data_IF_232907074428
#
_entry.id   IF_232907074428
#
_cell.length_a   1.000
_cell.length_b   1.000
_cell.length_c   1.000
_cell.angle_alpha   90.00
_cell.angle_beta   90.00
_cell.angle_gamma   90.00
#
_symmetry.space_group_name_H-M   'P 1'
#
loop_
_entity.id
_entity.type
_entity.pdbx_description
1 polymer ?
#
# COMPACT_ATOMS: atom_id res chain seq x y z
N UNK A 1 -22.69 25.06 -4.39
CA UNK A 1 -21.65 24.64 -3.61
C UNK A 1 -20.48 25.55 -3.88
N UNK A 2 -19.70 25.63 -2.53
CA UNK A 2 -18.90 27.03 -2.54
C UNK A 2 -17.54 26.12 -2.93
N UNK A 3 -17.52 26.89 -3.90
CA UNK A 3 -15.95 26.36 -4.72
C UNK A 3 -14.51 25.91 -3.71
N UNK A 4 -14.80 27.13 -2.95
CA UNK A 4 -13.30 26.76 -1.80
C UNK A 4 -13.68 25.80 -0.94
N UNK A 5 -14.96 25.65 -0.44
CA UNK A 5 -15.13 24.12 0.11
C UNK A 5 -14.93 22.80 -0.55
N UNK A 6 -14.98 22.87 -1.80
CA UNK A 6 -15.06 21.92 -2.66
C UNK A 6 -13.37 21.64 -3.49
N UNK A 7 -12.29 22.79 -3.14
CA UNK A 7 -10.74 22.45 -2.96
C UNK A 7 -10.45 21.79 -1.93
N UNK A 8 -11.14 22.60 -0.56
CA UNK A 8 -10.51 21.71 0.43
C UNK A 8 -10.71 20.54 1.06
N UNK A 9 -11.85 19.66 0.07
CA UNK A 9 -12.13 18.66 0.50
C UNK A 9 -11.40 17.67 -0.92
N UNK A 10 -11.07 17.94 -1.81
CA UNK A 10 -9.87 17.48 -2.70
C UNK A 10 -8.50 17.83 -2.15
N UNK A 11 -8.53 18.23 -1.64
CA UNK A 11 -6.92 18.58 -0.96
C UNK A 11 -7.24 17.51 0.41
N UNK A 12 -8.04 17.32 1.56
CA UNK A 12 -8.34 16.55 1.95
C UNK A 12 -8.47 14.99 2.06
N UNK A 13 -8.96 14.79 0.29
CA UNK A 13 -9.09 13.28 -0.31
C UNK A 13 -7.46 13.16 -0.44
N UNK A 14 -6.62 14.05 -0.90
CA UNK A 14 -5.23 13.59 -1.91
C UNK A 14 -4.33 13.45 -0.21
N UNK A 15 -4.07 14.27 0.33
CA UNK A 15 -3.88 13.89 1.84
C UNK A 15 -4.27 12.71 2.57
N UNK A 16 -5.42 12.11 2.64
CA UNK A 16 -5.75 10.82 2.70
C UNK A 16 -5.22 9.12 2.14
N UNK A 17 -5.52 9.74 0.93
CA UNK A 17 -5.04 8.80 -0.31
C UNK A 17 -3.27 8.41 0.34
N UNK A 18 -2.33 9.68 0.35
CA UNK A 18 -1.31 9.47 0.23
C UNK A 18 -0.83 8.97 1.74
N UNK A 19 -1.67 8.73 2.52
CA UNK A 19 -1.56 8.80 4.52
C UNK A 19 -1.68 6.78 3.57
N UNK A 20 -3.03 6.75 2.93
CA UNK A 20 -2.73 4.68 2.91
C UNK A 20 -1.95 4.72 1.90
N UNK A 21 -1.28 5.25 0.86
CA UNK A 21 -0.14 4.59 0.13
C UNK A 21 1.04 4.61 0.80
N UNK A 22 1.70 5.53 1.74
CA UNK A 22 2.78 5.17 2.68
C UNK A 22 2.15 3.94 3.69
N UNK A 23 1.01 3.81 4.51
CA UNK A 23 1.07 2.86 5.48
C UNK A 23 1.43 1.49 4.09
N UNK A 24 0.60 1.61 3.03
CA UNK A 24 1.03 0.15 2.46
C UNK A 24 2.02 -0.02 1.47
N UNK A 25 3.05 0.65 1.43
CA UNK A 25 4.39 0.37 1.77
C UNK A 25 4.77 -0.10 2.64
N UNK A 26 4.97 -0.03 3.69
CA UNK A 26 5.62 0.01 5.16
C UNK A 26 4.89 -1.42 5.27
N UNK A 27 3.85 -2.16 4.92
CA UNK A 27 3.15 -3.19 4.90
C UNK A 27 3.98 -3.97 4.09
N UNK A 28 3.93 -3.54 2.67
CA UNK A 28 5.20 -4.19 2.36
C UNK A 28 6.43 -4.38 2.29
N UNK A 29 7.02 -3.20 2.68
CA UNK A 29 8.85 -3.27 3.62
C UNK A 29 8.67 -4.15 4.10
N UNK A 30 7.70 -4.41 5.12
CA UNK A 30 7.55 -5.39 6.14
C UNK A 30 7.67 -6.74 5.84
N UNK A 31 6.94 -7.30 4.36
CA UNK A 31 6.55 -8.49 3.80
C UNK A 31 7.93 -8.87 3.06
N UNK A 32 8.81 -7.77 2.23
CA UNK A 32 10.32 -8.25 1.49
C UNK A 32 10.99 -8.50 2.95
N UNK A 33 11.15 -7.64 4.17
CA UNK A 33 12.27 -8.15 5.42
C UNK A 33 11.98 -9.48 5.97
N UNK A 34 10.91 -9.95 5.90
CA UNK A 34 10.58 -10.73 7.12
C UNK A 34 10.83 -12.39 5.68
N UNK A 35 10.26 -12.16 3.99
CA UNK A 35 10.47 -13.31 3.79
C UNK A 35 11.72 -13.15 3.45
N UNK A 36 13.37 -11.81 3.45
CA UNK A 36 14.61 -12.30 3.09
C UNK A 36 15.07 -13.09 4.94
N UNK A 37 14.20 -12.91 5.34
CA UNK A 37 14.69 -13.32 7.00
C UNK A 37 14.71 -14.57 6.76
N UNK A 38 13.73 -15.21 6.14
CA UNK A 38 12.89 -16.75 6.26
C UNK A 38 14.35 -17.10 5.01
N UNK A 39 14.26 -16.65 3.73
CA UNK A 39 15.75 -16.95 3.05
C UNK A 39 17.09 -17.05 3.84
N UNK A 40 17.28 -16.46 4.45
CA UNK A 40 18.46 -16.96 5.13
C UNK A 40 18.00 -17.41 5.93
N UNK A 41 17.23 -17.50 6.79
CA UNK A 41 17.34 -19.13 8.01
C UNK A 41 17.12 -20.61 7.06
N UNK A 42 16.32 -20.42 5.78
CA UNK A 42 16.33 -21.95 4.73
C UNK A 42 18.05 -21.90 4.65
N UNK A 43 18.68 -20.67 3.70
CA UNK A 43 20.07 -20.72 3.43
C UNK A 43 21.28 -21.26 4.44
N UNK A 44 20.94 -20.85 5.91
CA UNK A 44 21.48 -21.38 6.71
C UNK A 44 21.55 -22.67 7.28
N UNK A 45 19.77 -23.27 7.66
CA UNK A 45 19.73 -24.48 7.26
C UNK A 45 20.36 -25.14 6.82
N UNK A 46 20.61 -25.17 5.22
CA UNK A 46 20.83 -26.00 4.36
C UNK A 46 22.40 -25.96 4.42
N UNK A 47 23.12 -24.54 5.06
CA UNK A 47 24.22 -24.98 4.99
C UNK A 47 24.57 -25.82 6.54
N UNK A 48 23.87 -26.16 7.46
CA UNK A 48 23.92 -26.47 8.87
C UNK A 48 23.66 -27.87 8.38
N UNK A 49 22.83 -28.50 7.52
CA UNK A 49 22.47 -29.69 7.18
C UNK A 49 23.62 -30.51 6.59
N UNK A 50 24.79 -29.75 5.91
CA UNK A 50 25.25 -30.63 4.45
C UNK A 50 26.42 -31.31 5.69
N UNK A 51 26.72 -31.27 6.27
CA UNK A 51 27.57 -31.41 6.94
C UNK A 51 27.11 -33.03 7.83
N UNK A 52 25.57 -33.09 8.40
CA UNK A 52 25.29 -34.47 8.60
C UNK A 52 24.81 -35.54 7.76
N UNK A 53 25.00 -34.98 6.33
CA UNK A 53 25.11 -36.18 5.41
C UNK A 53 26.26 -36.58 5.06
N UNK A 54 27.19 -36.68 5.41
CA UNK A 54 28.61 -37.08 5.37
C UNK A 54 28.43 -37.95 6.19
N UNK A 55 28.74 -39.12 5.98
CA UNK A 55 28.93 -40.06 7.06
C UNK A 55 30.41 -40.25 7.43
N UNK A 56 30.26 -39.81 8.24
CA UNK A 56 32.16 -39.76 9.24
C UNK A 56 31.64 -40.95 10.01
N UNK A 57 33.02 -41.54 10.17
CA UNK A 57 32.90 -42.27 11.71
C UNK A 57 33.15 -41.50 12.49
N UNK A 58 32.08 -41.47 13.48
CA UNK A 58 32.19 -39.93 14.63
C UNK A 58 32.63 -40.85 16.36
N UNK A 59 33.71 -40.16 17.00
CA UNK A 59 34.24 -40.27 17.80
C UNK A 59 33.13 -39.83 18.66
N UNK A 60 33.50 -39.78 20.45
CA UNK A 60 32.40 -39.71 21.13
C UNK A 60 32.28 -38.06 20.92
N UNK A 61 33.46 -36.90 20.63
CA UNK A 61 33.31 -35.85 21.07
C UNK A 61 32.27 -35.18 19.29
N UNK A 62 32.65 -36.33 18.19
CA UNK A 62 31.39 -36.04 17.18
C UNK A 62 30.25 -36.41 17.25
N UNK A 63 29.79 -37.20 18.09
CA UNK A 63 28.65 -37.84 18.16
C UNK A 63 27.96 -36.51 19.21
N UNK A 64 29.00 -35.56 19.88
CA UNK A 64 28.15 -34.47 21.13
C UNK A 64 28.00 -33.24 19.85
N UNK A 65 28.87 -33.22 18.94
CA UNK A 65 28.94 -32.09 18.08
C UNK A 65 27.42 -31.90 17.15
N UNK A 66 27.55 -33.29 16.73
CA UNK A 66 26.26 -33.55 15.86
C UNK A 66 24.55 -33.66 16.28
N UNK A 67 24.94 -34.15 17.92
CA UNK A 67 23.32 -34.19 18.60
C UNK A 67 23.27 -32.41 19.26
N UNK A 68 23.95 -31.74 19.39
CA UNK A 68 23.81 -30.19 19.48
C UNK A 68 24.01 -29.31 18.06
N UNK A 69 24.08 -29.96 16.89
CA UNK A 69 23.48 -29.26 15.24
C UNK A 69 22.35 -29.87 15.32
N UNK A 70 22.09 -31.35 15.28
CA UNK A 70 20.91 -31.22 15.52
C UNK A 70 19.57 -30.87 16.34
N UNK A 71 19.47 -30.51 17.86
CA UNK A 71 19.46 -29.40 18.05
C UNK A 71 19.13 -28.00 17.99
N UNK A 72 19.99 -27.23 17.49
CA UNK A 72 20.51 -26.38 16.86
C UNK A 72 19.41 -26.25 15.56
N UNK A 73 19.35 -26.94 14.38
CA UNK A 73 18.39 -27.69 13.51
C UNK A 73 17.32 -27.07 13.74
N UNK A 74 16.46 -28.11 14.78
CA UNK A 74 15.46 -27.79 15.39
C UNK A 74 14.99 -26.49 15.89
N UNK A 75 15.66 -25.81 16.53
CA UNK A 75 15.56 -24.20 16.94
C UNK A 75 15.41 -23.31 15.77
N UNK A 76 16.15 -23.85 14.90
CA UNK A 76 16.06 -22.63 13.61
C UNK A 76 14.78 -23.59 12.72
N UNK A 77 14.56 -24.51 12.37
CA UNK A 77 13.24 -25.07 11.95
C UNK A 77 12.02 -24.26 12.55
N UNK A 78 12.06 -23.94 14.11
CA UNK A 78 11.16 -23.51 14.78
C UNK A 78 10.79 -21.74 14.69
N UNK A 79 12.34 -21.57 14.62
CA UNK A 79 11.88 -20.01 13.95
C UNK A 79 11.56 -19.55 12.84
N UNK A 80 11.70 -20.54 11.62
CA UNK A 80 11.52 -20.11 10.02
C UNK A 80 9.86 -20.52 10.34
N UNK A 81 9.30 -21.55 11.07
CA UNK A 81 8.07 -21.85 11.21
C UNK A 81 7.09 -20.34 11.13
N UNK A 82 7.47 -19.64 13.09
CA UNK A 82 7.31 -18.40 13.80
C UNK A 82 7.32 -17.60 12.74
N UNK A 83 8.56 -17.09 11.56
CA UNK A 83 8.51 -15.76 10.87
C UNK A 83 7.64 -16.06 10.00
N UNK A 84 7.15 -17.58 9.42
CA UNK A 84 6.36 -18.01 8.39
C UNK A 84 4.83 -17.43 8.48
N UNK A 85 4.54 -17.68 10.24
CA UNK A 85 3.31 -17.10 10.39
C UNK A 85 3.16 -15.70 10.96
N UNK A 86 4.25 -15.29 11.12
CA UNK A 86 4.36 -13.49 10.99
C UNK A 86 3.89 -13.37 9.40
N UNK A 87 4.60 -13.59 8.74
CA UNK A 87 4.54 -13.45 6.97
C UNK A 87 3.01 -13.66 7.09
N UNK A 88 2.17 -14.74 7.18
CA UNK A 88 1.01 -14.70 7.04
C UNK A 88 -0.01 -13.53 7.33
N UNK A 89 0.55 -12.95 8.72
CA UNK A 89 -0.27 -11.80 9.23
C UNK A 89 0.02 -10.50 8.46
N UNK A 90 1.35 -10.37 7.74
CA UNK A 90 1.82 -9.25 7.68
C UNK A 90 1.07 -9.40 6.07
N UNK A 91 0.46 -10.33 5.35
CA UNK A 91 0.39 -10.16 4.02
C UNK A 91 -1.17 -9.73 4.51
N UNK A 92 -2.03 -10.65 5.14
CA UNK A 92 -3.36 -9.87 5.96
C UNK A 92 -3.48 -8.34 5.87
N UNK A 93 -2.75 -8.20 6.78
CA UNK A 93 -2.89 -6.81 7.04
C UNK A 93 -2.40 -5.74 6.15
N UNK A 94 -1.38 -6.44 4.90
CA UNK A 94 -1.35 -5.55 3.78
C UNK A 94 -2.56 -5.56 2.70
N UNK A 95 -2.99 -6.70 2.78
CA UNK A 95 -4.69 -6.35 1.91
C UNK A 95 -5.88 -5.66 2.26
N UNK A 96 -5.58 -5.78 3.70
CA UNK A 96 -6.68 -4.53 4.52
C UNK A 96 -6.19 -3.15 3.71
N UNK A 97 -4.66 -2.95 4.17
CA UNK A 97 -4.00 -1.67 3.77
C UNK A 97 -4.25 -1.12 2.55
N UNK A 98 -4.20 -2.17 1.71
CA UNK A 98 -4.62 -2.27 -0.17
C UNK A 98 -5.78 -1.54 -0.61
N UNK A 99 -6.99 -2.63 0.37
CA UNK A 99 -8.43 -2.00 0.02
C UNK A 99 -8.53 -0.77 0.32
N UNK A 100 -8.17 -0.02 1.88
CA UNK A 100 -7.91 1.53 2.34
C UNK A 100 -7.69 1.80 1.58
N UNK A 101 -6.10 1.59 0.92
CA UNK A 101 -5.66 2.52 -0.18
C UNK A 101 -6.63 2.81 -1.31
N UNK A 102 -7.62 1.90 -1.89
CA UNK A 102 -8.02 2.08 -3.16
C UNK A 102 -9.31 2.47 -2.99
N UNK A 103 -9.69 2.37 -1.59
CA UNK A 103 -11.36 2.73 -1.06
C UNK A 103 -10.97 4.47 -1.04
N UNK A 104 -9.89 4.54 -0.97
CA UNK A 104 -9.68 6.10 -0.68
C UNK A 104 -9.05 6.88 -2.00
N UNK A 105 -8.67 5.94 -2.70
CA UNK A 105 -8.29 5.99 -4.35
C UNK A 105 -9.93 6.32 -5.29
N UNK A 106 -10.71 5.62 -4.74
CA UNK A 106 -12.25 5.98 -5.38
C UNK A 106 -12.85 7.23 -4.97
N UNK A 107 -12.83 7.27 -3.49
CA UNK A 107 -13.65 8.26 -3.22
C UNK A 107 -12.77 9.88 -3.67
N UNK A 108 -11.31 10.42 -3.96
CA UNK A 108 -10.51 10.59 -4.43
C UNK A 108 -11.14 11.12 -5.94
N UNK A 109 -10.98 10.04 -6.72
CA UNK A 109 -11.90 10.39 -8.47
C UNK A 109 -12.95 10.57 -8.18
N UNK A 110 -14.05 10.25 -7.16
CA UNK A 110 -15.10 10.71 -6.93
C UNK A 110 -15.72 12.04 -6.92
N UNK A 111 -14.43 12.65 -6.00
CA UNK A 111 -14.90 13.78 -5.28
C UNK A 111 -14.10 14.90 -7.27
N UNK A 112 -13.31 14.66 -7.18
CA UNK A 112 -12.57 15.11 -8.59
C UNK A 112 -13.39 15.16 -9.68
N UNK A 113 -14.21 14.05 -9.97
CA UNK A 113 -15.30 14.15 -11.18
C UNK A 113 -16.39 15.21 -10.58
N UNK A 114 -17.05 15.27 -9.31
CA UNK A 114 -17.69 16.75 -8.80
C UNK A 114 -17.01 17.67 -8.78
N UNK A 115 -15.80 18.14 -9.03
CA UNK A 115 -15.04 19.36 -9.14
C UNK A 115 -15.49 19.57 -10.50
N UNK A 116 -15.31 18.62 -11.50
CA UNK A 116 -15.04 19.12 -12.68
C UNK A 116 -16.42 19.78 -13.04
N UNK A 117 -17.71 18.87 -12.71
CA UNK A 117 -18.95 19.14 -12.83
C UNK A 117 -19.20 20.20 -12.41
N UNK A 118 -18.95 20.72 -11.23
CA UNK A 118 -19.28 22.37 -10.87
C UNK A 118 -18.55 23.10 -11.29
N UNK A 119 -17.57 23.43 -12.16
CA UNK A 119 -16.54 24.10 -12.72
C UNK A 119 -17.58 24.50 -14.10
N UNK A 120 -17.61 23.12 -14.64
CA UNK A 120 -18.50 22.77 -16.10
C UNK A 120 -20.30 23.85 -15.70
N UNK A 121 -20.42 23.59 -14.89
CA UNK A 121 -22.21 24.33 -14.32
C UNK A 121 -21.63 25.67 -14.04
N UNK A 122 -20.89 26.51 -13.82
CA UNK A 122 -20.30 27.71 -13.18
C UNK A 122 -20.26 28.25 -14.58
N UNK A 123 -19.25 27.75 -15.45
CA UNK A 123 -18.87 27.92 -16.64
C UNK A 123 -20.06 28.47 -17.71
N UNK A 124 -21.20 27.56 -17.63
CA UNK A 124 -22.48 27.71 -18.39
C UNK A 124 -23.11 28.85 -18.04
N UNK A 125 -23.30 28.69 -16.46
CA UNK A 125 -23.97 29.47 -15.67
C UNK A 125 -23.16 31.18 -16.25
N UNK A 126 -22.23 31.24 -16.09
CA UNK A 126 -21.87 32.42 -16.66
C UNK A 126 -21.92 32.90 -17.83
N UNK A 127 -21.28 32.02 -18.83
CA UNK A 127 -21.99 32.07 -20.17
C UNK A 127 -23.28 32.84 -20.71
N UNK A 128 -24.29 31.54 -20.06
CA UNK A 128 -26.15 32.25 -19.99
C UNK A 128 -26.45 33.83 -19.49
N UNK A 129 -25.50 34.20 -18.70
CA UNK A 129 -25.44 35.45 -17.99
C UNK A 129 -25.26 36.35 -18.82
N UNK A 130 -23.87 36.37 -19.40
CA UNK A 130 -22.92 36.97 -20.42
C UNK A 130 -24.08 36.99 -21.78
N UNK A 131 -25.03 36.30 -22.16
CA UNK A 131 -25.07 36.17 -23.48
C UNK A 131 -26.64 36.87 -23.60
N UNK A 132 -27.11 36.68 -22.31
CA UNK A 132 -28.63 37.43 -21.52
C UNK A 132 -28.02 39.23 -21.71
N UNK A 133 -26.70 39.51 -20.97
CA UNK A 133 -26.19 40.57 -20.66
C UNK A 133 -26.26 41.58 -22.14
N UNK A 134 -25.78 40.48 -23.30
CA UNK A 134 -25.52 41.22 -25.00
C UNK A 134 -26.85 41.31 -25.17
N UNK A 135 -27.94 40.54 -25.03
CA UNK A 135 -29.19 40.46 -25.39
C UNK A 135 -29.95 41.47 -24.89
N UNK A 136 -30.25 42.07 -23.74
CA UNK A 136 -30.59 43.18 -22.80
C UNK A 136 -29.99 44.37 -23.71
N UNK A 137 -28.64 44.52 -23.58
CA UNK A 137 -27.77 45.60 -24.23
C UNK A 137 -27.71 45.86 -25.93
N UNK A 138 -28.59 44.92 -26.61
CA UNK A 138 -28.61 44.92 -28.15
C UNK A 138 -29.98 45.18 -28.08
N UNK A 139 -30.87 44.93 -27.21
CA UNK A 139 -32.49 45.60 -26.99
C UNK A 139 -32.09 47.66 -26.71
N UNK A 140 -31.34 47.58 -26.14
CA UNK A 140 -30.99 49.25 -25.98
C UNK A 140 -30.32 50.07 -26.94
N UNK A 141 -29.61 49.00 -27.56
CA UNK A 141 -29.05 50.18 -28.40
C UNK A 141 -28.89 49.74 -30.14
N UNK A 142 -30.12 48.92 -30.81
CA UNK A 142 -30.84 48.93 -31.30
C UNK A 142 -30.89 50.34 -32.21
N UNK A 143 -30.83 50.60 -33.30
CA UNK A 143 -31.39 51.76 -34.35
C UNK A 143 -32.73 51.20 -34.68
N UNK A 144 -33.01 52.28 -34.37
CA UNK A 144 -34.74 52.97 -34.59
C UNK A 144 -34.63 52.06 -36.71
#
# INVERSE_FOLDING_TARGET
MDPKRLEKLRWLAELRVDKAARQLAEHQQRIRETTQQIEDFQQFKAMSEAPLREHETLNAAGLRARQNRLGFLKKLESAIEASARKLDNQRSDHDRAEDLWRLQRQKEQGLESLVDSARDALERADTQRADRDATEQWRHTRPR
#
